data_IF_140893233025
#
_entry.id   IF_140893233025
#
_cell.length_a   1.000
_cell.length_b   1.000
_cell.length_c   1.000
_cell.angle_alpha   90.00
_cell.angle_beta   90.00
_cell.angle_gamma   90.00
#
_symmetry.space_group_name_H-M   'P 1'
#
loop_
_entity.id
_entity.type
_entity.pdbx_description
1 polymer ?
#
# COMPACT_ATOMS: atom_id res chain seq x y z
N UNK A 1 -12.14 28.94 -6.47
CA UNK A 1 -11.54 27.12 -6.39
C UNK A 1 -12.35 26.45 -6.59
N UNK A 2 -13.86 26.07 -5.61
CA UNK A 2 -14.37 25.14 -5.19
C UNK A 2 -15.59 25.31 -6.52
N UNK A 3 -15.95 26.23 -7.15
CA UNK A 3 -16.70 25.52 -8.12
C UNK A 3 -16.39 25.11 -9.90
N UNK A 4 -15.33 25.31 -9.72
CA UNK A 4 -14.04 24.95 -10.92
C UNK A 4 -13.89 23.36 -10.55
N UNK A 5 -13.97 23.09 -9.29
CA UNK A 5 -13.35 21.59 -8.78
C UNK A 5 -14.54 20.61 -8.56
N UNK A 6 -15.63 21.25 -8.47
CA UNK A 6 -17.38 20.67 -8.11
C UNK A 6 -17.20 20.54 -9.81
N UNK A 7 -17.61 21.19 -10.59
CA UNK A 7 -17.44 21.08 -12.08
C UNK A 7 -16.44 19.67 -12.51
N UNK A 8 -15.66 19.61 -12.23
CA UNK A 8 -14.41 19.02 -12.73
C UNK A 8 -14.57 17.58 -12.70
N UNK A 9 -15.49 17.24 -10.97
CA UNK A 9 -15.69 16.21 -10.22
C UNK A 9 -16.95 15.71 -10.94
N UNK A 10 -18.02 16.74 -11.25
CA UNK A 10 -19.09 16.24 -12.14
C UNK A 10 -19.00 15.94 -13.43
N UNK A 11 -17.70 15.90 -13.92
CA UNK A 11 -17.31 15.95 -15.22
C UNK A 11 -16.71 14.64 -15.22
N UNK A 12 -16.15 14.45 -14.35
CA UNK A 12 -15.46 13.06 -13.54
C UNK A 12 -16.92 12.13 -13.86
N UNK A 13 -17.39 12.35 -13.15
CA UNK A 13 -18.61 11.09 -12.58
C UNK A 13 -19.68 10.92 -13.86
N UNK A 14 -19.09 12.10 -14.99
CA UNK A 14 -20.48 12.24 -16.61
C UNK A 14 -19.25 11.39 -17.67
N UNK A 15 -18.22 11.26 -17.40
CA UNK A 15 -16.89 10.75 -18.44
C UNK A 15 -17.45 8.90 -17.74
N UNK A 16 -17.17 8.59 -16.69
CA UNK A 16 -17.21 7.20 -16.36
C UNK A 16 -18.41 6.39 -16.01
N UNK A 17 -19.83 7.26 -16.62
CA UNK A 17 -21.08 6.67 -16.24
C UNK A 17 -21.34 6.55 -18.03
N UNK A 18 -20.29 6.74 -18.74
CA UNK A 18 -20.62 6.52 -20.36
C UNK A 18 -19.24 5.77 -20.63
N UNK A 19 -19.87 4.27 -21.28
CA UNK A 19 -18.77 3.27 -21.89
C UNK A 19 -17.72 3.73 -22.94
N UNK A 20 -17.41 4.83 -22.97
CA UNK A 20 -16.37 5.38 -23.78
C UNK A 20 -15.34 6.20 -23.20
N UNK A 21 -14.39 5.89 -23.05
CA UNK A 21 -12.99 6.43 -23.02
C UNK A 21 -11.85 6.47 -22.23
N UNK A 22 -10.83 5.15 -22.24
CA UNK A 22 -9.62 5.43 -21.23
C UNK A 22 -8.59 6.59 -21.33
N UNK A 23 -9.19 6.76 -22.65
CA UNK A 23 -7.79 8.26 -22.58
C UNK A 23 -8.38 9.13 -22.11
N UNK A 24 -9.70 9.32 -21.54
CA UNK A 24 -10.12 10.52 -21.14
C UNK A 24 -9.74 10.34 -19.61
N UNK A 25 -9.42 8.91 -19.03
CA UNK A 25 -9.49 9.28 -17.35
C UNK A 25 -8.01 9.49 -17.37
N UNK A 26 -7.42 8.96 -18.02
CA UNK A 26 -5.76 10.14 -17.69
C UNK A 26 -5.35 11.07 -17.82
N UNK A 27 -6.43 11.78 -18.89
CA UNK A 27 -5.84 12.95 -18.73
C UNK A 27 -6.45 13.95 -17.79
N UNK A 28 -7.95 13.50 -17.13
CA UNK A 28 -8.78 13.58 -16.49
C UNK A 28 -7.67 13.87 -14.83
N UNK A 29 -7.54 12.27 -14.60
CA UNK A 29 -6.85 12.40 -13.71
C UNK A 29 -5.11 13.59 -13.70
N UNK A 30 -4.41 13.34 -14.42
CA UNK A 30 -3.23 14.71 -15.11
C UNK A 30 -4.08 15.72 -14.38
N UNK A 31 -5.15 16.11 -14.76
CA UNK A 31 -6.01 17.55 -14.71
C UNK A 31 -6.41 17.98 -13.07
N UNK A 32 -6.80 17.12 -12.62
CA UNK A 32 -6.85 16.97 -11.20
C UNK A 32 -5.80 16.83 -10.20
N UNK A 33 -4.56 16.04 -10.75
CA UNK A 33 -3.29 15.66 -9.85
C UNK A 33 -3.20 17.31 -9.90
N UNK A 34 -3.17 18.11 -11.10
CA UNK A 34 -2.21 19.32 -11.72
C UNK A 34 -2.77 20.64 -10.70
N UNK A 35 -4.54 20.35 -10.38
CA UNK A 35 -4.92 21.21 -9.32
C UNK A 35 -5.22 20.99 -7.97
N UNK A 36 -4.14 20.46 -7.27
CA UNK A 36 -4.19 19.94 -6.25
C UNK A 36 -2.84 20.74 -5.87
N UNK A 37 -2.98 21.30 -4.55
CA UNK A 37 -1.87 21.71 -3.84
C UNK A 37 -0.89 21.16 -3.70
N UNK A 38 0.55 21.01 -3.12
CA UNK A 38 1.58 20.11 -3.13
C UNK A 38 1.12 19.57 -2.07
N UNK A 39 1.96 18.54 -1.45
CA UNK A 39 2.39 17.36 -0.22
C UNK A 39 2.48 18.29 1.18
N UNK A 40 2.92 19.53 1.16
CA UNK A 40 3.34 20.08 2.52
C UNK A 40 4.22 19.51 3.39
N UNK A 41 5.13 18.32 2.98
CA UNK A 41 6.29 17.86 3.44
C UNK A 41 7.43 18.74 3.00
N UNK A 42 8.17 19.22 4.34
CA UNK A 42 9.34 19.41 4.64
C UNK A 42 10.30 18.76 5.00
N UNK A 43 11.87 18.76 5.25
CA UNK A 43 12.85 17.77 5.55
C UNK A 43 12.98 17.26 6.64
N UNK A 44 12.03 17.96 7.59
CA UNK A 44 11.97 17.78 8.92
C UNK A 44 10.62 17.36 9.59
N UNK A 45 9.77 16.88 8.50
CA UNK A 45 8.53 16.39 8.68
C UNK A 45 8.32 15.18 9.90
N UNK A 46 7.11 15.36 10.54
CA UNK A 46 7.53 14.03 11.63
C UNK A 46 6.52 13.00 11.51
N UNK A 47 7.44 11.88 11.11
CA UNK A 47 6.38 10.68 10.87
C UNK A 47 6.26 10.09 11.97
N UNK A 48 4.74 9.35 11.69
CA UNK A 48 4.18 8.21 12.20
C UNK A 48 4.35 6.91 11.49
N UNK A 49 4.27 5.83 12.10
CA UNK A 49 4.12 4.45 11.33
C UNK A 49 2.97 3.93 12.22
N UNK A 50 1.95 3.32 11.48
CA UNK A 50 0.85 3.03 12.12
C UNK A 50 0.74 1.54 11.42
N UNK A 51 0.30 1.00 12.80
CA UNK A 51 0.55 -0.83 12.55
C UNK A 51 -0.76 -1.47 13.21
N UNK A 52 -1.93 -2.00 11.79
CA UNK A 52 -2.61 -2.35 12.37
C UNK A 52 -2.30 -4.19 13.36
N UNK A 53 -2.69 -4.50 14.27
CA UNK A 53 -1.82 -6.15 15.04
C UNK A 53 -3.38 -6.55 15.36
N UNK A 54 -3.75 -7.84 15.33
CA UNK A 54 -4.62 -9.05 15.68
C UNK A 54 -4.16 -10.14 15.70
N UNK A 55 -3.52 -10.39 17.39
CA UNK A 55 -2.19 -11.94 17.14
C UNK A 55 -3.65 -12.66 18.02
N UNK A 56 -3.87 -14.26 17.68
CA UNK A 56 -4.64 -14.75 18.13
C UNK A 56 -3.81 -16.20 18.07
N UNK A 57 -2.23 -16.30 18.01
CA UNK A 57 -1.51 -17.49 18.41
C UNK A 57 -0.11 -16.98 17.90
N UNK A 58 0.83 -17.68 18.93
CA UNK A 58 2.23 -17.12 19.33
C UNK A 58 2.91 -16.63 17.96
N UNK A 59 2.52 -17.13 16.68
CA UNK A 59 3.51 -16.61 15.37
C UNK A 59 3.12 -15.39 15.17
N UNK A 60 1.83 -14.78 15.35
CA UNK A 60 0.87 -13.57 15.17
C UNK A 60 2.27 -12.55 15.83
N UNK A 61 1.97 -13.04 17.46
CA UNK A 61 3.09 -12.22 18.60
C UNK A 61 4.48 -11.90 17.94
N UNK A 62 5.26 -13.17 17.86
CA UNK A 62 6.33 -13.20 16.84
C UNK A 62 6.80 -12.11 15.95
N UNK A 63 6.02 -12.46 14.76
CA UNK A 63 5.87 -11.45 13.77
C UNK A 63 5.51 -9.94 13.99
N UNK A 64 4.76 -9.39 14.97
CA UNK A 64 4.03 -8.21 15.25
C UNK A 64 5.59 -7.57 15.95
N UNK A 65 6.42 -8.57 17.01
CA UNK A 65 7.28 -8.40 17.30
C UNK A 65 8.63 -7.69 16.71
N UNK A 66 8.79 -8.97 15.83
CA UNK A 66 9.82 -8.56 14.58
C UNK A 66 9.91 -7.36 13.77
N UNK A 67 8.44 -7.01 13.39
CA UNK A 67 8.23 -5.57 12.97
C UNK A 67 8.40 -4.50 13.56
N UNK A 68 7.83 -4.60 15.05
CA UNK A 68 8.05 -3.48 15.55
C UNK A 68 10.03 -3.21 16.39
N UNK A 69 10.51 -4.08 16.16
CA UNK A 69 11.98 -4.13 16.03
C UNK A 69 12.97 -3.67 14.90
N UNK A 70 12.34 -4.01 13.92
CA UNK A 70 12.71 -3.51 12.22
C UNK A 70 12.50 -2.36 12.21
N UNK A 71 11.31 -1.40 12.92
CA UNK A 71 10.47 -0.01 12.89
C UNK A 71 11.88 0.66 13.89
N UNK A 72 11.82 0.15 15.42
CA UNK A 72 12.79 0.49 16.02
C UNK A 72 14.40 0.79 15.69
N UNK A 73 14.56 -0.05 14.68
CA UNK A 73 15.92 -0.02 13.91
C UNK A 73 16.11 0.86 13.14
N UNK A 74 15.25 1.70 12.65
CA UNK A 74 14.96 2.88 11.64
C UNK A 74 15.74 4.11 11.95
N UNK A 75 16.37 4.96 10.91
CA UNK A 75 17.57 6.09 11.45
C UNK A 75 16.32 7.11 11.47
N UNK A 76 15.25 6.97 11.00
CA UNK A 76 14.24 8.30 10.99
C UNK A 76 13.75 7.95 12.07
N UNK A 77 13.81 9.37 12.85
CA UNK A 77 12.94 9.82 13.89
C UNK A 77 11.38 9.45 13.55
N UNK A 78 10.97 8.45 14.36
CA UNK A 78 9.45 8.25 14.37
C UNK A 78 8.67 7.87 15.24
N UNK A 79 6.78 7.98 15.07
CA UNK A 79 6.39 7.82 16.43
C UNK A 79 5.89 6.64 16.27
N UNK A 80 6.23 4.96 16.52
CA UNK A 80 5.48 4.04 16.56
C UNK A 80 3.95 3.58 16.77
N UNK A 81 3.28 3.67 16.25
CA UNK A 81 1.28 3.42 16.87
C UNK A 81 1.08 1.92 16.24
N UNK A 82 0.86 1.29 17.32
CA UNK A 82 0.42 -0.16 17.27
C UNK A 82 -0.56 -0.20 17.78
N UNK A 83 -1.85 -0.29 16.86
CA UNK A 83 -3.24 -0.47 17.28
C UNK A 83 -4.07 -1.96 17.00
N UNK A 84 -4.08 -2.61 18.74
CA UNK A 84 -5.04 -4.12 18.40
C UNK A 84 -6.29 -4.09 18.51
N UNK A 85 -6.37 -4.81 17.89
CA UNK A 85 -8.01 -5.10 16.94
C UNK A 85 -8.62 -6.47 17.23
N UNK A 86 -8.42 -6.04 19.05
CA UNK A 86 -9.05 -7.32 20.14
C UNK A 86 -8.43 -8.28 19.90
N UNK A 87 -7.04 -8.61 19.75
CA UNK A 87 -5.96 -9.52 19.86
C UNK A 87 -6.75 -11.20 21.32
N UNK A 88 -6.61 -12.16 21.06
CA UNK A 88 -6.83 -12.87 22.01
C UNK A 88 -5.50 -13.35 22.66
N UNK A 89 -4.50 -13.21 22.19
CA UNK A 89 -3.56 -13.83 23.18
C UNK A 89 -2.87 -12.14 23.24
N UNK A 90 -1.99 -12.49 24.29
CA UNK A 90 -1.40 -10.57 24.79
C UNK A 90 -0.49 -10.59 23.69
N UNK A 91 0.03 -8.98 23.73
CA UNK A 91 0.76 -7.95 22.95
C UNK A 91 1.57 -7.50 23.90
N UNK A 92 2.86 -8.16 23.87
CA UNK A 92 4.05 -8.41 24.55
C UNK A 92 5.21 -7.27 23.79
N UNK A 93 5.50 -5.85 23.46
CA UNK A 93 6.02 -5.25 22.85
C UNK A 93 7.23 -4.44 24.03
N UNK A 94 8.53 -4.04 23.46
CA UNK A 94 9.58 -3.52 24.49
C UNK A 94 9.09 -1.96 24.41
N UNK A 95 9.46 -1.15 25.51
CA UNK A 95 9.37 0.14 25.57
C UNK A 95 10.00 0.52 24.21
N UNK A 96 9.91 2.07 24.23
CA UNK A 96 8.27 2.95 24.52
C UNK A 96 6.81 2.40 23.76
N UNK A 97 7.14 1.72 22.85
CA UNK A 97 5.73 0.82 21.85
C UNK A 97 4.62 0.78 22.88
N UNK A 98 4.12 2.10 22.51
CA UNK A 98 2.41 2.07 22.78
C UNK A 98 1.37 1.17 22.22
N UNK A 99 0.64 0.20 22.53
CA UNK A 99 -0.27 -0.51 22.13
C UNK A 99 -1.07 0.00 22.20
N UNK A 100 -2.59 0.67 21.31
CA UNK A 100 -4.02 1.32 21.66
C UNK A 100 -4.82 0.03 21.35
N UNK A 101 -5.32 -0.58 22.27
CA UNK A 101 -6.14 -1.34 21.98
C UNK A 101 -7.86 -1.07 21.63
N UNK A 102 -8.40 -1.87 20.25
CA UNK A 102 -9.81 -1.62 20.29
C UNK A 102 -11.03 -2.74 21.42
N UNK A 103 -11.79 -2.09 21.66
CA UNK A 103 -13.02 -2.75 22.09
C UNK A 103 -13.52 -4.28 21.47
N UNK A 104 -12.80 -4.25 20.43
CA UNK A 104 -13.13 -5.75 19.87
C UNK A 104 -12.55 -5.72 18.15
N UNK A 105 -12.70 -6.73 17.77
CA UNK A 105 -12.26 -6.93 16.14
C UNK A 105 -13.56 -6.15 15.41
N UNK A 106 -13.11 -4.70 14.98
CA UNK A 106 -13.65 -4.15 13.81
C UNK A 106 -12.93 -3.89 12.53
N UNK A 107 -11.70 -4.96 12.33
CA UNK A 107 -11.34 -4.53 11.17
C UNK A 107 -10.08 -3.80 10.67
N UNK A 108 -9.28 -4.18 9.83
CA UNK A 108 -7.68 -3.41 9.24
C UNK A 108 -8.42 -2.15 9.01
N UNK A 109 -9.22 -1.68 8.43
CA UNK A 109 -9.72 -0.43 8.09
C UNK A 109 -10.32 0.76 9.46
N UNK A 110 -10.89 -0.10 10.43
CA UNK A 110 -10.95 0.92 11.24
C UNK A 110 -9.88 0.94 12.53
N UNK A 111 -8.74 -0.14 12.51
CA UNK A 111 -7.36 0.16 13.06
C UNK A 111 -6.81 0.94 13.06
N UNK A 112 -6.03 1.72 11.23
CA UNK A 112 -5.68 2.11 10.30
C UNK A 112 -6.72 3.66 10.79
N UNK A 113 -7.80 3.60 10.49
CA UNK A 113 -8.80 4.73 10.82
C UNK A 113 -8.23 5.00 12.29
N UNK A 114 -7.91 4.79 13.04
CA UNK A 114 -7.60 5.20 14.52
C UNK A 114 -6.06 5.09 14.91
N UNK A 115 -5.44 4.72 13.98
CA UNK A 115 -4.41 5.01 14.03
C UNK A 115 -3.76 6.59 13.56
N UNK A 116 -4.08 6.62 12.58
CA UNK A 116 -4.17 7.50 11.64
C UNK A 116 -4.85 8.71 12.40
N UNK A 117 -5.64 8.69 12.98
CA UNK A 117 -6.64 9.96 13.58
C UNK A 117 -5.23 10.12 14.88
N UNK A 118 -4.47 9.25 15.77
CA UNK A 118 -4.06 9.40 16.64
C UNK A 118 -2.26 10.03 16.08
N UNK A 119 -1.88 9.14 15.05
CA UNK A 119 -0.81 10.05 13.91
C UNK A 119 -0.99 11.90 13.93
N UNK A 120 -2.21 12.31 13.71
CA UNK A 120 -2.52 13.47 12.96
C UNK A 120 -2.83 14.19 15.08
N UNK A 121 -3.16 13.43 15.55
CA UNK A 121 -2.87 14.33 16.70
C UNK A 121 -1.82 14.60 17.51
N UNK A 122 -0.70 13.89 17.36
CA UNK A 122 0.43 13.98 17.60
C UNK A 122 1.38 14.82 16.72
N UNK A 123 0.54 15.17 15.77
CA UNK A 123 1.53 16.26 14.61
C UNK A 123 2.20 15.54 13.64
N UNK A 124 1.94 14.72 13.27
CA UNK A 124 2.32 13.58 11.94
C UNK A 124 2.25 14.15 10.99
N UNK A 125 3.23 14.77 9.90
CA UNK A 125 3.09 15.51 8.76
C UNK A 125 3.09 14.21 7.60
N UNK A 126 4.29 13.28 7.83
CA UNK A 126 3.93 11.80 6.77
C UNK A 126 3.30 10.62 7.79
N UNK A 127 2.59 9.66 7.67
CA UNK A 127 1.56 8.94 8.23
C UNK A 127 1.78 7.71 7.23
N UNK A 128 3.25 6.47 7.37
CA UNK A 128 3.66 5.72 7.17
C UNK A 128 2.33 4.11 7.35
N UNK A 129 1.92 3.74 6.72
CA UNK A 129 1.05 1.86 7.00
C UNK A 129 2.19 0.87 6.75
N UNK A 130 2.17 -0.67 7.77
CA UNK A 130 2.46 -1.46 7.49
C UNK A 130 1.67 -2.45 8.69
N UNK A 131 2.04 -3.87 7.35
CA UNK A 131 0.73 -4.81 8.19
C UNK A 131 2.21 -5.60 9.25
N UNK A 132 1.72 -6.75 10.31
CA UNK A 132 2.61 -7.34 11.49
C UNK A 132 3.57 -8.23 10.98
N UNK A 133 3.14 -8.51 9.39
CA UNK A 133 3.39 -10.11 8.82
C UNK A 133 4.84 -8.85 7.81
N UNK A 134 5.06 -7.88 7.70
CA UNK A 134 5.71 -7.23 6.88
C UNK A 134 7.39 -6.86 7.55
N UNK A 135 8.30 -6.84 7.00
CA UNK A 135 9.84 -6.32 7.58
C UNK A 135 10.47 -5.15 6.79
N UNK A 136 9.86 -4.07 6.42
CA UNK A 136 10.66 -2.83 6.41
C UNK A 136 11.96 -2.91 6.43
N UNK A 137 12.85 -2.66 5.36
CA UNK A 137 14.67 -2.81 5.22
C UNK A 137 14.66 -1.66 5.95
N UNK A 138 16.29 -1.72 6.55
CA UNK A 138 16.97 -0.11 6.85
C UNK A 138 16.80 0.45 5.72
N UNK A 139 16.66 1.88 6.47
CA UNK A 139 16.16 3.12 5.65
C UNK A 139 15.03 3.30 4.58
N UNK A 140 14.10 2.68 5.05
CA UNK A 140 12.73 2.77 4.77
C UNK A 140 11.90 3.97 4.96
N UNK A 141 11.95 4.66 6.14
CA UNK A 141 11.61 5.68 6.79
C UNK A 141 11.81 6.70 5.81
N UNK A 142 13.61 6.98 5.60
CA UNK A 142 14.44 7.88 5.11
C UNK A 142 13.95 7.97 3.44
N UNK A 143 14.23 6.41 2.30
CA UNK A 143 13.39 6.57 1.16
C UNK A 143 11.76 7.39 1.12
N UNK A 144 10.76 6.77 2.45
CA UNK A 144 9.49 7.50 1.79
C UNK A 144 9.26 8.78 2.12
N UNK A 145 10.74 9.59 3.54
CA UNK A 145 10.64 10.98 3.50
C UNK A 145 11.30 11.80 2.08
N UNK A 146 12.49 11.10 1.67
CA UNK A 146 13.24 11.45 0.40
C UNK A 146 11.98 11.96 -1.13
N UNK A 147 11.46 10.09 -1.25
CA UNK A 147 10.27 10.39 -2.45
C UNK A 147 8.99 11.68 -2.07
N UNK A 148 8.65 11.89 -0.87
CA UNK A 148 8.06 12.84 -0.87
C UNK A 148 8.97 14.36 -1.41
N UNK A 149 9.59 14.06 -0.47
CA UNK A 149 10.50 15.64 -1.35
C UNK A 149 10.69 15.72 -2.03
N UNK A 150 11.32 14.49 -2.93
CA UNK A 150 11.67 14.81 -4.69
C UNK A 150 10.64 14.45 -5.41
N UNK A 151 9.29 14.53 -5.13
CA UNK A 151 7.70 14.71 -5.65
C UNK A 151 7.06 15.72 -4.64
N UNK A 152 6.99 16.63 -4.83
CA UNK A 152 6.12 17.38 -4.17
C UNK A 152 4.46 17.31 -4.78
N UNK A 153 4.51 16.63 -5.70
CA UNK A 153 2.79 16.74 -5.98
C UNK A 153 2.83 15.16 -5.71
N UNK A 154 3.57 13.95 -5.02
CA UNK A 154 3.05 12.66 -4.41
C UNK A 154 2.60 13.06 -3.55
N UNK A 155 0.91 12.84 -3.01
CA UNK A 155 -0.04 12.95 -1.74
C UNK A 155 0.40 11.42 -0.98
N UNK A 156 -0.07 10.33 -1.91
CA UNK A 156 0.25 9.14 -1.42
C UNK A 156 1.93 8.25 -2.00
N UNK A 157 2.39 7.33 -0.91
CA UNK A 157 3.43 6.94 -1.61
C UNK A 157 2.80 5.35 -1.52
N UNK A 158 3.47 4.44 -2.13
CA UNK A 158 3.36 2.80 -2.44
C UNK A 158 4.85 2.52 -2.82
N UNK A 159 5.37 1.97 -1.53
CA UNK A 159 6.65 1.09 -1.50
C UNK A 159 6.39 -0.36 -2.56
N UNK A 160 7.62 -0.81 -2.72
CA UNK A 160 8.23 -1.96 -2.98
C UNK A 160 8.01 -3.25 -2.29
N UNK A 161 7.50 -4.05 -2.03
CA UNK A 161 6.76 -4.95 -1.61
C UNK A 161 7.67 -6.33 -2.08
N UNK A 162 8.68 -7.38 -1.76
CA UNK A 162 9.31 -8.29 -2.23
C UNK A 162 8.52 -9.30 -0.76
N UNK A 163 8.61 -10.82 -1.47
CA UNK A 163 8.57 -11.99 -0.86
C UNK A 163 9.07 -12.54 -0.32
N UNK A 164 9.50 -12.47 1.65
CA UNK A 164 9.96 -12.82 2.32
C UNK A 164 10.27 -14.33 2.44
N UNK A 165 9.12 -15.09 1.46
CA UNK A 165 8.73 -16.79 1.37
C UNK A 165 10.29 -17.25 -0.03
N UNK A 166 10.60 -17.89 0.31
CA UNK A 166 11.61 -18.39 -1.03
C UNK A 166 11.08 -19.80 -1.79
N UNK A 167 10.08 -19.83 -1.46
CA UNK A 167 9.53 -21.09 -2.22
C UNK A 167 8.77 -20.28 -3.39
N UNK A 168 8.12 -21.46 -4.19
CA UNK A 168 7.53 -21.21 -5.62
C UNK A 168 6.54 -19.76 -5.77
N UNK A 169 5.76 -19.89 -4.48
CA UNK A 169 4.35 -19.06 -4.24
C UNK A 169 5.18 -17.36 -3.77
N UNK A 170 6.11 -17.69 -3.06
CA UNK A 170 6.71 -16.65 -3.33
C UNK A 170 7.30 -16.14 -3.99
N UNK A 171 7.85 -16.74 -5.14
CA UNK A 171 8.45 -16.02 -6.17
C UNK A 171 7.51 -15.94 -7.18
N UNK A 172 6.22 -16.40 -6.98
CA UNK A 172 5.03 -15.62 -8.02
C UNK A 172 4.77 -14.55 -7.30
N UNK A 173 4.97 -14.59 -6.03
CA UNK A 173 4.00 -12.94 -5.83
C UNK A 173 4.95 -12.01 -6.27
N UNK A 174 6.49 -11.73 -6.50
CA UNK A 174 7.54 -11.05 -6.82
C UNK A 174 7.56 -10.83 -8.19
N UNK A 175 6.76 -11.79 -9.16
CA UNK A 175 6.89 -11.96 -10.69
C UNK A 175 5.67 -11.14 -11.03
N UNK A 176 4.85 -11.57 -10.35
CA UNK A 176 3.16 -11.05 -10.84
C UNK A 176 3.19 -9.26 -9.58
N UNK A 177 3.67 -9.31 -9.13
CA UNK A 177 3.08 -8.15 -8.04
C UNK A 177 2.44 -7.22 -7.25
N UNK A 178 1.53 -8.76 -6.36
CA UNK A 178 0.69 -8.90 -5.88
C UNK A 178 -0.05 -7.84 -4.99
N UNK A 179 1.65 -7.32 -4.14
CA UNK A 179 1.19 -6.48 -3.38
C UNK A 179 2.32 -4.67 -3.44
N UNK A 180 2.18 -4.74 -4.81
CA UNK A 180 3.06 -3.52 -5.30
C UNK A 180 1.83 -2.31 -5.88
N UNK A 181 0.83 -3.12 -6.09
CA UNK A 181 -0.53 -1.87 -6.58
C UNK A 181 -0.26 -1.92 -7.93
N UNK A 182 -0.82 -1.25 -8.65
CA UNK A 182 -1.17 -1.15 -10.31
C UNK A 182 -0.94 0.43 -10.88
N UNK A 183 0.07 0.43 -12.04
CA UNK A 183 0.36 1.80 -12.63
C UNK A 183 -0.65 2.12 -13.50
N UNK A 184 -0.92 3.26 -13.24
CA UNK A 184 -1.53 3.60 -14.39
C UNK A 184 -0.73 3.69 -16.17
N UNK A 185 -1.63 3.17 -17.58
CA UNK A 185 -0.73 3.00 -18.51
C UNK A 185 -0.93 4.50 -18.65
N UNK A 186 -1.64 5.25 -18.44
CA UNK A 186 -1.58 7.00 -19.16
C UNK A 186 -1.93 7.49 -18.03
N UNK A 187 -0.92 9.32 -17.99
CA UNK A 187 -1.14 9.94 -17.00
C UNK A 187 -0.55 10.22 -16.03
N UNK A 188 0.28 8.72 -15.91
CA UNK A 188 1.13 8.34 -14.79
C UNK A 188 0.87 8.39 -13.21
N UNK A 189 1.62 7.81 -12.70
CA UNK A 189 1.17 7.86 -11.22
C UNK A 189 0.73 6.47 -10.64
N UNK A 190 -0.14 5.72 -9.79
CA UNK A 190 -0.63 4.54 -9.82
C UNK A 190 -2.42 4.51 -9.59
N UNK A 191 -3.04 3.76 -9.70
CA UNK A 191 -4.40 3.16 -9.68
C UNK A 191 -4.76 3.31 -8.04
N UNK A 192 -3.77 1.90 -7.24
CA UNK A 192 -3.58 2.02 -6.25
C UNK A 192 -2.40 0.86 -5.80
N UNK A 193 -2.15 1.65 -4.48
CA UNK A 193 -0.71 0.53 -3.46
C UNK A 193 -1.24 -0.07 -2.34
N UNK A 194 -0.79 -0.99 -1.71
CA UNK A 194 -1.19 -1.65 -1.00
C UNK A 194 -0.76 -1.12 0.27
N UNK A 195 -1.94 -1.33 1.66
CA UNK A 195 -1.93 -0.31 2.79
C UNK A 195 -0.58 -0.86 3.78
N UNK A 196 0.28 -2.74 3.08
CA UNK A 196 1.12 -3.07 3.73
C UNK A 196 2.74 -2.51 3.61
N UNK A 197 2.57 -1.48 2.67
CA UNK A 197 3.64 -0.40 2.61
C UNK A 197 3.22 0.45 1.62
N UNK A 198 2.29 1.55 2.60
CA UNK A 198 1.81 2.60 1.60
C UNK A 198 2.62 4.12 3.14
N UNK A 199 2.61 4.89 2.41
CA UNK A 199 2.40 6.18 3.41
C UNK A 199 1.75 7.17 2.65
N UNK A 200 1.20 8.77 3.05
CA UNK A 200 0.70 9.73 2.80
C UNK A 200 0.83 11.11 3.35
N UNK A 201 0.91 11.83 3.09
CA UNK A 201 1.06 13.01 3.69
C UNK A 201 0.01 13.43 4.66
N UNK A 202 -0.14 14.22 5.45
CA UNK A 202 -1.31 14.47 6.45
C UNK A 202 -2.65 14.82 5.89
N UNK A 203 -2.53 15.89 4.87
CA UNK A 203 -3.64 16.07 3.89
C UNK A 203 -4.33 14.95 2.94
N UNK A 204 -3.37 14.10 2.83
CA UNK A 204 -4.71 13.29 2.15
C UNK A 204 -5.48 12.49 3.39
N UNK A 205 -4.95 12.11 4.41
CA UNK A 205 -5.28 11.59 5.84
C UNK A 205 -6.37 12.72 6.18
N UNK A 206 -6.27 13.55 6.88
CA UNK A 206 -7.37 14.27 6.90
C UNK A 206 -8.62 15.10 6.27
N UNK A 207 -8.40 14.25 4.58
CA UNK A 207 -9.58 14.42 3.81
C UNK A 207 -10.60 13.29 4.28
N UNK A 208 -9.85 12.22 4.30
CA UNK A 208 -10.03 10.84 3.76
C UNK A 208 -9.19 9.98 5.21
N UNK A 209 -10.42 8.85 5.68
CA UNK A 209 -10.53 7.74 5.92
C UNK A 209 -10.77 6.29 5.25
N UNK A 210 -10.60 5.56 5.71
CA UNK A 210 -10.92 4.04 4.93
C UNK A 210 -12.33 3.84 4.98
N UNK A 211 -13.05 3.16 4.25
CA UNK A 211 -14.71 3.07 4.70
C UNK A 211 -14.33 1.61 5.32
N UNK A 212 -15.01 1.23 6.69
CA UNK A 212 -14.85 0.53 7.47
C UNK A 212 -15.40 -0.21 6.86
N UNK A 213 -16.33 -0.36 6.22
CA UNK A 213 -17.74 -1.12 5.56
C UNK A 213 -16.77 -2.44 5.29
N UNK A 214 -15.72 -2.00 4.63
CA UNK A 214 -14.71 -3.17 3.96
C UNK A 214 -14.31 -4.60 5.16
N UNK A 215 -14.80 -5.41 5.53
CA UNK A 215 -14.84 -6.12 6.96
C UNK A 215 -13.88 -7.17 6.70
N UNK A 216 -12.74 -6.97 5.89
CA UNK A 216 -11.42 -7.74 5.52
C UNK A 216 -9.88 -6.84 4.71
N UNK A 217 -9.34 -7.60 5.23
CA UNK A 217 -8.26 -6.82 4.81
C UNK A 217 -7.93 -7.38 3.00
N UNK A 218 -9.10 -6.82 2.17
CA UNK A 218 -9.47 -7.25 0.76
C UNK A 218 -10.51 -5.73 0.22
N UNK A 219 -9.29 -4.92 -0.71
CA UNK A 219 -10.04 -3.76 -1.35
C UNK A 219 -10.09 -2.67 -0.68
N UNK A 220 -10.09 -2.84 0.34
CA UNK A 220 -10.24 -1.14 1.73
C UNK A 220 -9.01 -0.62 0.79
N UNK A 221 -7.93 -0.68 0.68
CA UNK A 221 -6.80 0.33 0.65
C UNK A 221 -6.91 0.56 -1.38
N UNK A 222 -7.47 -0.72 -2.18
CA UNK A 222 -8.14 0.07 -3.14
C UNK A 222 -8.72 0.95 -3.46
N UNK A 223 -10.24 0.69 -2.83
CA UNK A 223 -11.29 1.59 -2.96
C UNK A 223 -10.82 2.88 -1.88
N UNK A 224 -9.90 3.10 -1.06
CA UNK A 224 -9.25 4.40 -1.16
C UNK A 224 -8.26 5.16 -1.43
N UNK A 225 -7.13 4.62 -2.29
CA UNK A 225 -6.60 4.91 -3.27
C UNK A 225 -7.27 5.89 -4.39
N UNK A 226 -8.68 4.89 -5.16
CA UNK A 226 -9.28 5.48 -5.75
C UNK A 226 -10.07 6.45 -5.97
N UNK A 227 -10.71 6.27 -4.38
CA UNK A 227 -11.32 7.88 -3.84
C UNK A 227 -10.46 9.08 -3.49
N UNK A 228 -8.99 8.68 -3.10
CA UNK A 228 -8.26 9.44 -3.11
C UNK A 228 -7.30 10.41 -4.99
N UNK A 229 -7.28 9.60 -5.82
CA UNK A 229 -7.37 9.81 -7.28
C UNK A 229 -8.59 10.66 -7.73
N UNK A 230 -9.81 10.19 -8.10
CA UNK A 230 -10.92 10.90 -7.83
C UNK A 230 -10.77 12.27 -7.27
N UNK A 231 -9.89 12.38 -6.13
CA UNK A 231 -10.16 13.77 -5.45
C UNK A 231 -8.73 14.63 -6.08
N UNK A 232 -8.02 14.00 -6.56
CA UNK A 232 -6.93 14.52 -7.32
C UNK A 232 -5.85 14.39 -6.47
N UNK A 233 -5.87 13.44 -5.31
CA UNK A 233 -4.82 13.17 -4.61
C UNK A 233 -3.72 12.34 -5.58
N UNK A 234 -2.60 12.43 -5.76
CA UNK A 234 -1.83 11.82 -6.52
C UNK A 234 -0.78 10.57 -5.59
N UNK A 235 -0.73 9.66 -6.26
CA UNK A 235 -0.39 8.33 -5.60
C UNK A 235 1.05 8.40 -6.71
N UNK A 236 2.06 8.03 -6.56
CA UNK A 236 3.67 7.46 -6.71
C UNK A 236 4.25 6.44 -6.27
N UNK A 237 4.82 5.86 -6.94
CA UNK A 237 5.85 4.42 -6.67
C UNK A 237 7.19 4.89 -6.02
N UNK A 238 7.17 4.61 -4.68
CA UNK A 238 8.53 4.46 -4.39
C UNK A 238 9.22 3.02 -4.10
N UNK A 239 10.31 3.11 -5.23
CA UNK A 239 11.03 1.62 -5.04
C UNK A 239 11.92 1.58 -4.11
N UNK A 240 12.44 2.45 -4.07
CA UNK A 240 13.59 2.31 -2.66
C UNK A 240 13.08 2.18 -1.10
N UNK A 241 11.31 2.47 -1.02
CA UNK A 241 11.50 2.20 0.41
C UNK A 241 10.64 0.59 0.35
N UNK A 242 11.53 -0.18 0.43
CA UNK A 242 11.46 -1.68 0.54
C UNK A 242 11.15 -2.37 1.72
N UNK A 243 10.42 -3.38 1.55
CA UNK A 243 9.25 -3.62 2.65
C UNK A 243 9.25 -5.73 2.08
N UNK A 244 9.83 -6.41 3.08
CA UNK A 244 9.53 -7.88 2.73
C UNK A 244 8.33 -8.40 3.62
N UNK A 245 7.29 -9.01 2.76
CA UNK A 245 6.55 -9.34 3.23
C UNK A 245 6.00 -11.06 3.54
N UNK A 246 5.81 -11.77 4.53
CA UNK A 246 5.82 -12.83 4.85
C UNK A 246 4.45 -13.43 4.78
N UNK A 247 4.32 -14.26 3.46
CA UNK A 247 2.92 -14.94 3.56
C UNK A 247 2.54 -15.96 4.10
N UNK A 248 3.83 -17.01 4.74
CA UNK A 248 4.62 -17.98 5.39
C UNK A 248 3.85 -19.29 4.94
N UNK A 249 4.24 -19.61 3.61
CA UNK A 249 4.41 -20.64 3.30
C UNK A 249 5.27 -21.64 3.31
N UNK A 250 6.85 -20.92 3.41
CA UNK A 250 7.91 -21.73 3.51
C UNK A 250 7.61 -21.93 5.01
N UNK A 251 6.90 -21.57 6.59
CA UNK A 251 6.78 -22.31 7.51
C UNK A 251 5.83 -23.87 7.34
N UNK A 252 4.96 -23.94 6.33
CA UNK A 252 3.99 -25.15 5.56
C UNK A 252 4.73 -26.07 4.66
N UNK A 253 4.10 -27.32 5.33
CA UNK A 253 3.50 -28.22 4.03
C UNK A 253 3.21 -28.27 3.01
N UNK A 254 3.79 -28.38 1.59
CA UNK A 254 3.21 -27.73 0.19
C UNK A 254 1.59 -27.90 -0.09
N UNK A 255 0.92 -28.93 0.23
CA UNK A 255 -0.74 -29.08 0.18
C UNK A 255 -1.47 -28.08 1.13
N UNK A 256 -0.82 -27.32 2.46
CA UNK A 256 -1.16 -26.66 3.15
C UNK A 256 -0.80 -25.53 2.70
N UNK A 257 0.60 -24.68 2.10
CA UNK A 257 1.41 -23.45 1.83
C UNK A 257 -0.37 -23.52 0.30
N UNK A 258 -0.09 -24.63 -0.39
CA UNK A 258 -1.29 -24.03 -1.70
C UNK A 258 -2.50 -24.10 -1.18
N UNK A 259 -3.30 -24.48 -0.22
CA UNK A 259 -4.50 -24.02 0.58
C UNK A 259 -4.30 -22.75 0.82
N UNK A 260 -3.48 -22.05 1.52
CA UNK A 260 -3.25 -20.74 1.82
C UNK A 260 -3.09 -19.81 1.32
N UNK A 261 -2.02 -20.28 -0.11
CA UNK A 261 -2.36 -19.04 -1.45
C UNK A 261 -3.78 -19.30 -1.92
N UNK A 262 -4.67 -20.50 -1.95
CA UNK A 262 -5.84 -20.40 -2.59
C UNK A 262 -6.86 -19.64 -1.48
N UNK A 263 -6.78 -19.48 -0.35
CA UNK A 263 -8.11 -18.79 0.87
C UNK A 263 -6.94 -17.43 0.31
N UNK A 264 -6.49 -17.07 0.33
CA UNK A 264 -5.41 -15.47 0.39
C UNK A 264 -6.39 -14.96 -1.05
N UNK A 265 -6.22 -15.56 -2.22
CA UNK A 265 -7.01 -15.15 -3.69
C UNK A 265 -8.18 -14.63 -3.51
N UNK A 266 -8.95 -15.88 -2.58
CA UNK A 266 -10.15 -16.06 -2.72
C UNK A 266 -10.45 -14.53 -1.58
N UNK A 267 -10.45 -14.46 -0.70
CA UNK A 267 -9.95 -13.26 0.28
C UNK A 267 -10.10 -11.63 -0.41
N UNK A 268 -8.81 -12.24 -1.25
CA UNK A 268 -8.61 -10.78 -2.14
C UNK A 268 -10.56 -10.54 -3.03
N UNK A 269 -10.74 -11.27 -3.36
CA UNK A 269 -11.75 -11.24 -4.75
C UNK A 269 -13.07 -10.89 -3.45
N UNK A 270 -13.07 -11.48 -2.13
CA UNK A 270 -14.68 -11.60 -1.25
C UNK A 270 -14.61 -9.67 -1.63
N UNK A 271 -13.71 -8.83 -1.50
CA UNK A 271 -13.34 -7.12 -1.57
C UNK A 271 -14.02 -6.79 -2.72
N UNK A 272 -14.04 -7.57 -3.82
CA UNK A 272 -14.50 -7.04 -5.24
C UNK A 272 -15.93 -6.39 -5.61
N UNK A 273 -17.31 -7.62 -5.09
CA UNK A 273 -18.52 -6.89 -5.34
C UNK A 273 -18.70 -5.75 -4.55
N UNK A 274 -18.24 -5.49 -3.34
CA UNK A 274 -18.30 -4.24 -2.34
C UNK A 274 -17.66 -2.81 -3.23
N UNK A 275 -16.47 -3.19 -3.45
CA UNK A 275 -15.53 -1.98 -4.53
C UNK A 275 -16.41 -1.69 -5.52
N UNK A 276 -16.81 -2.68 -6.37
CA UNK A 276 -18.00 -2.04 -7.56
C UNK A 276 -19.54 -1.69 -7.34
N UNK A 277 -19.68 -1.99 -6.28
CA UNK A 277 -20.97 -1.55 -5.77
C UNK A 277 -20.64 0.07 -5.72
N UNK A 278 -19.77 0.18 -4.90
CA UNK A 278 -19.34 2.03 -4.48
C UNK A 278 -18.57 2.66 -5.36
N UNK A 279 -18.36 1.84 -6.47
CA UNK A 279 -17.42 2.67 -7.46
C UNK A 279 -17.52 1.58 -8.93
N UNK A 280 -18.71 1.64 -9.55
CA UNK A 280 -19.12 0.47 -10.76
C UNK A 280 -18.16 0.80 -12.17
N UNK A 281 -17.31 2.44 -12.29
CA UNK A 281 -16.19 2.50 -13.05
C UNK A 281 -14.70 1.60 -12.74
N UNK A 282 -14.66 1.48 -11.15
CA UNK A 282 -13.12 0.77 -11.22
C UNK A 282 -12.99 0.03 -12.12
N UNK A 283 -13.44 -1.07 -12.58
CA UNK A 283 -13.18 -2.05 -13.78
C UNK A 283 -12.61 -1.16 -14.81
N UNK A 284 -12.75 0.40 -15.47
CA UNK A 284 -12.29 0.78 -16.58
C UNK A 284 -10.84 1.52 -16.32
N UNK A 285 -11.20 1.80 -14.76
CA UNK A 285 -9.56 2.19 -14.63
C UNK A 285 -8.63 0.93 -14.28
N UNK A 286 -8.80 0.16 -14.28
CA UNK A 286 -8.31 -1.67 -13.50
C UNK A 286 -7.68 -1.72 -15.16
N UNK A 287 -8.68 -1.68 -16.19
CA UNK A 287 -8.14 -2.54 -17.60
C UNK A 287 -7.05 -1.51 -18.39
N UNK A 288 -6.89 -0.17 -18.10
CA UNK A 288 -5.40 0.46 -18.59
C UNK A 288 -4.80 0.62 -16.88
N UNK A 289 -4.22 -0.31 -16.59
CA UNK A 289 -3.44 -0.26 -15.43
C UNK A 289 -2.65 -1.61 -15.44
N UNK A 290 -1.42 -1.54 -14.93
CA UNK A 290 -0.59 -2.64 -14.77
C UNK A 290 0.10 -2.90 -13.64
N UNK A 291 0.34 -4.01 -13.14
CA UNK A 291 0.76 -4.58 -11.67
C UNK A 291 2.17 -3.78 -11.92
N UNK A 292 2.70 -3.70 -11.01
CA UNK A 292 4.28 -3.50 -10.64
C UNK A 292 4.94 -4.75 -10.20
N UNK A 293 6.10 -5.50 -10.99
CA UNK A 293 6.61 -6.59 -10.07
C UNK A 293 7.74 -5.94 -9.84
N UNK A 294 8.18 -7.08 -8.67
CA UNK A 294 9.12 -6.94 -7.91
C UNK A 294 10.48 -7.13 -8.98
N UNK A 295 11.10 -5.71 -9.96
CA UNK A 295 12.23 -6.04 -10.62
C UNK A 295 13.45 -6.99 -9.96
N UNK A 296 13.71 -7.77 -10.79
CA UNK A 296 15.02 -8.52 -10.51
C UNK A 296 16.22 -7.66 -10.81
N UNK A 297 17.02 -7.31 -10.37
CA UNK A 297 18.46 -6.84 -10.13
C UNK A 297 18.98 -7.48 -11.80
N UNK A 298 19.08 -6.65 -12.42
CA UNK A 298 18.94 -7.44 -14.24
C UNK A 298 20.49 -8.43 -13.68
N UNK A 299 20.40 -9.42 -13.82
CA UNK A 299 21.59 -11.05 -13.89
C UNK A 299 20.39 -11.68 -14.77
N UNK A 300 20.11 -11.21 -15.80
CA UNK A 300 19.85 -12.42 -17.10
C UNK A 300 21.17 -12.01 -17.95
N UNK A 301 22.12 -13.14 -18.31
CA UNK A 301 23.03 -12.56 -19.34
C UNK A 301 22.20 -12.24 -20.62
N UNK A 302 22.92 -11.42 -21.30
CA UNK A 302 22.17 -11.49 -22.90
C UNK A 302 21.92 -12.68 -23.55
N UNK A 303 20.47 -12.60 -24.49
CA UNK A 303 20.77 -13.34 -25.36
C UNK A 303 21.52 -13.58 -26.41
N UNK A 304 22.56 -12.54 -26.76
CA UNK A 304 23.46 -12.83 -27.18
C UNK A 304 25.08 -13.25 -27.24
N UNK A 305 24.80 -13.29 -25.82
CA UNK A 305 25.97 -13.95 -25.66
C UNK A 305 26.12 -15.74 -26.17
N UNK A 306 25.05 -16.16 -26.22
CA UNK A 306 24.61 -18.32 -26.42
C UNK A 306 24.88 -18.05 -28.11
N UNK A 307 24.98 -17.22 -29.34
CA UNK A 307 25.19 -17.35 -30.40
C UNK A 307 27.10 -17.26 -30.79
N UNK A 308 27.47 -16.69 -29.78
CA UNK A 308 29.18 -17.11 -29.91
C UNK A 308 29.93 -17.71 -29.69
N UNK A 309 29.36 -18.90 -29.52
CA UNK A 309 30.03 -20.61 -29.27
C UNK A 309 29.43 -21.74 -30.21
N UNK A 310 28.97 -21.16 -31.26
CA UNK A 310 28.61 -22.07 -31.96
C UNK A 310 29.50 -22.45 -33.31
N UNK A 311 30.21 -22.20 -33.38
CA UNK A 311 30.80 -21.49 -34.74
C UNK A 311 32.34 -21.74 -35.11
N UNK A 312 32.24 -23.00 -33.74
CA UNK A 312 33.99 -23.26 -33.91
C UNK A 312 33.83 -25.13 -33.52
N UNK A 313 33.43 -25.71 -34.15
CA UNK A 313 33.26 -27.43 -34.14
C UNK A 313 33.47 -27.60 -35.83
#
# INVERSE_FOLDING_TARGET
ATARKAELKARFDRIFKRSTGFATLGRLLARLHANRDGNGVGPDAQVAVVVPAFVYTAEHATMLAALCNALTGQTRAHRLIVVDDGSSQPIHLPDPVKVHRLEGNRGPAATRNRGIALAIADGAEIIALTDSDCRPQPGWLEALVAAFLENPQAHLLSGMTQSRDRCWLGRYHDRNGTLNGRRLTEGGGLLYGPTCNMAGCRAVFEALRFDEAFPSAAAEDIEFCYRANRLGYRIAHCANAVVEHDFGYDQLPPHRAWARFYRQFRRYADGEPLLLERHPDYLAAFTGSVEIPVARAHSEPSLTARAAEGATA
#
